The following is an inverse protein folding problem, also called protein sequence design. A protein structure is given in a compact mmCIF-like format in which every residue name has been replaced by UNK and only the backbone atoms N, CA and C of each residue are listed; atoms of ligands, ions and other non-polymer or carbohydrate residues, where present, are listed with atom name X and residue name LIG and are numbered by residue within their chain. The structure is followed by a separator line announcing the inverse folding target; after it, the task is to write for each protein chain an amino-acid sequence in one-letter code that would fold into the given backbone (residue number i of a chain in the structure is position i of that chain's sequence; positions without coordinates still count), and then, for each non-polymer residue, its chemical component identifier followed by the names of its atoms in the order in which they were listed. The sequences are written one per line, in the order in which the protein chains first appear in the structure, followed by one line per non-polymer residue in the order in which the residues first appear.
data_IF_529765131656
#
_entry.id   IF_529765131656
#
_cell.length_a   1.000
_cell.length_b   1.000
_cell.length_c   1.000
_cell.angle_alpha   90.00
_cell.angle_beta   90.00
_cell.angle_gamma   90.00
#
_symmetry.space_group_name_H-M   'P 1'
#
loop_
_entity.id
_entity.type
_entity.pdbx_description
1 polymer ?
#
# COMPACT_ATOMS: atom_id res chain seq x y z
N UNK A 1 -20.26 17.24 10.80
CA UNK A 1 -19.61 15.99 10.30
C UNK A 1 -19.99 16.19 8.27
N UNK A 2 -19.06 16.76 7.43
CA UNK A 2 -19.42 16.49 6.74
C UNK A 2 -18.17 18.13 5.99
N UNK A 3 -16.73 17.84 6.58
CA UNK A 3 -15.61 18.61 6.13
C UNK A 3 -15.01 17.99 4.59
N UNK A 4 -15.08 16.68 4.82
CA UNK A 4 -14.57 16.21 3.87
C UNK A 4 -15.07 16.71 2.44
N UNK A 5 -15.93 15.99 2.14
CA UNK A 5 -16.70 15.90 0.74
C UNK A 5 -16.90 17.09 0.16
N UNK A 6 -17.09 17.81 1.04
CA UNK A 6 -17.32 19.80 0.59
C UNK A 6 -15.93 20.36 0.15
N UNK A 7 -15.01 20.02 0.70
CA UNK A 7 -13.11 19.93 0.32
C UNK A 7 -13.08 19.51 -1.37
N UNK A 8 -13.93 17.67 -1.35
CA UNK A 8 -13.63 17.55 -2.81
C UNK A 8 -14.21 18.34 -3.48
N UNK A 9 -15.19 19.09 -3.28
CA UNK A 9 -16.27 19.58 -4.54
C UNK A 9 -15.93 20.93 -5.11
N UNK A 10 -15.02 21.12 -3.90
CA UNK A 10 -14.53 22.59 -4.11
C UNK A 10 -12.77 22.60 -5.16
N UNK A 11 -12.71 21.57 -5.15
CA UNK A 11 -11.51 20.95 -5.97
C UNK A 11 -11.70 21.23 -7.43
N UNK A 12 -11.69 22.44 -7.61
CA UNK A 12 -11.77 22.38 -9.40
C UNK A 12 -10.40 21.50 -9.96
N UNK A 13 -10.44 20.11 -9.84
CA UNK A 13 -9.51 19.82 -11.08
C UNK A 13 -9.73 19.88 -12.01
N UNK A 14 -9.06 20.13 -13.12
CA UNK A 14 -8.79 20.68 -14.69
C UNK A 14 -9.19 19.40 -15.39
N UNK A 15 -10.19 18.57 -16.01
CA UNK A 15 -10.25 17.21 -16.52
C UNK A 15 -9.40 17.22 -17.76
N UNK A 16 -8.81 18.25 -18.33
CA UNK A 16 -8.21 18.30 -19.81
C UNK A 16 -7.29 17.97 -19.38
N UNK A 17 -6.85 17.94 -18.53
CA UNK A 17 -5.12 18.18 -18.07
C UNK A 17 -4.73 16.26 -18.15
N UNK A 18 -5.54 15.69 -18.53
CA UNK A 18 -5.43 14.50 -18.27
C UNK A 18 -5.47 13.24 -20.11
N UNK A 19 -4.94 14.07 -20.83
CA UNK A 19 -5.19 13.71 -22.26
C UNK A 19 -4.23 14.73 -22.85
N UNK A 20 -3.43 13.94 -23.08
CA UNK A 20 -2.26 14.40 -24.43
C UNK A 20 -1.87 13.09 -25.55
N UNK A 21 -1.86 12.81 -26.51
CA UNK A 21 -2.01 12.16 -27.35
C UNK A 21 -0.42 11.53 -27.43
N UNK A 22 0.68 11.95 -26.72
CA UNK A 22 1.90 11.85 -26.99
C UNK A 22 2.99 10.88 -26.69
N UNK A 23 2.21 9.84 -25.81
CA UNK A 23 2.51 8.62 -25.29
C UNK A 23 2.24 7.37 -25.63
N UNK A 24 1.86 7.27 -27.18
CA UNK A 24 1.48 5.72 -27.54
C UNK A 24 1.81 5.76 -28.80
N UNK A 25 3.22 5.49 -28.93
CA UNK A 25 3.95 4.88 -30.08
C UNK A 25 4.87 4.18 -30.08
N UNK A 26 5.30 2.92 -29.82
CA UNK A 26 5.86 2.00 -29.96
C UNK A 26 6.10 0.94 -28.84
N UNK A 27 4.97 0.20 -28.90
CA UNK A 27 5.24 -1.57 -28.83
C UNK A 27 4.65 -2.35 -30.10
N UNK A 28 5.89 -3.08 -30.77
CA UNK A 28 5.45 -4.07 -31.45
C UNK A 28 5.06 -5.01 -31.66
N UNK A 29 3.97 -5.17 -32.11
CA UNK A 29 2.82 -7.06 -31.96
C UNK A 29 4.10 -8.43 -32.27
N UNK A 30 4.15 -9.45 -31.27
CA UNK A 30 4.35 -10.45 -31.43
C UNK A 30 3.12 -11.25 -32.27
N UNK A 31 2.72 -11.95 -33.48
CA UNK A 31 1.98 -12.97 -33.82
C UNK A 31 2.36 -14.20 -33.76
N UNK A 32 1.10 -14.18 -32.95
CA UNK A 32 0.74 -15.99 -32.82
C UNK A 32 -0.77 -16.21 -32.65
N UNK A 33 -1.30 -17.11 -33.55
CA UNK A 33 -2.53 -17.67 -33.20
C UNK A 33 -2.30 -19.01 -33.03
N UNK A 34 -3.91 -19.69 -32.48
CA UNK A 34 -4.09 -20.88 -33.07
C UNK A 34 -5.95 -20.85 -32.70
N UNK A 35 -6.09 -21.76 -34.05
CA UNK A 35 -7.50 -21.59 -34.44
C UNK A 35 -8.80 -22.33 -33.29
N UNK A 36 -9.80 -22.27 -33.72
CA UNK A 36 -10.92 -22.26 -32.81
C UNK A 36 -11.77 -23.80 -33.41
N UNK A 37 -11.96 -24.93 -31.74
CA UNK A 37 -12.37 -26.17 -32.14
C UNK A 37 -12.89 -26.22 -30.35
N UNK A 38 -14.23 -25.95 -30.72
CA UNK A 38 -15.37 -26.57 -29.65
C UNK A 38 -16.91 -26.22 -29.32
N UNK A 39 -17.53 -26.79 -29.95
CA UNK A 39 -18.93 -26.86 -29.73
C UNK A 39 -19.40 -26.72 -28.45
N UNK A 40 -20.81 -25.63 -28.35
CA UNK A 40 -21.22 -25.26 -27.07
C UNK A 40 -22.32 -27.10 -26.92
N UNK A 41 -22.17 -27.16 -25.57
CA UNK A 41 -23.63 -27.98 -24.69
C UNK A 41 -23.89 -27.60 -23.46
N UNK A 42 -24.88 -26.49 -23.32
CA UNK A 42 -25.19 -26.08 -21.87
C UNK A 42 -25.97 -27.27 -21.00
N UNK A 43 -25.19 -27.49 -20.03
CA UNK A 43 -25.91 -28.48 -19.12
C UNK A 43 -26.00 -27.69 -18.02
N UNK A 44 -27.81 -27.18 -17.55
CA UNK A 44 -27.50 -26.71 -16.36
C UNK A 44 -27.56 -27.25 -15.37
N UNK A 45 -26.79 -27.43 -14.05
CA UNK A 45 -26.36 -27.73 -13.13
C UNK A 45 -27.59 -27.16 -11.92
N UNK A 46 -28.24 -27.28 -11.14
CA UNK A 46 -28.77 -26.56 -10.00
C UNK A 46 -28.19 -26.26 -8.54
N UNK A 47 -28.18 -25.43 -7.87
CA UNK A 47 -27.52 -24.92 -6.87
C UNK A 47 -27.78 -25.43 -6.14
N UNK A 48 -27.28 -26.36 -4.87
CA UNK A 48 -27.63 -26.39 -3.73
C UNK A 48 -26.69 -25.71 -2.66
N UNK A 49 -27.72 -24.74 -1.78
CA UNK A 49 -26.70 -24.37 -0.96
C UNK A 49 -26.45 -25.08 0.50
N UNK A 50 -25.17 -25.06 0.78
CA UNK A 50 -24.81 -25.56 2.35
C UNK A 50 -25.04 -24.83 3.13
N UNK A 51 -26.44 -25.46 4.53
CA UNK A 51 -26.51 -23.99 5.32
C UNK A 51 -25.59 -24.46 6.17
N UNK A 52 -25.04 -23.05 6.75
CA UNK A 52 -24.15 -22.81 7.90
C UNK A 52 -24.55 -22.37 8.94
N UNK A 53 -24.93 -22.75 9.95
CA UNK A 53 -25.51 -22.89 11.01
C UNK A 53 -24.39 -21.42 11.79
N UNK A 54 -24.93 -19.85 12.21
CA UNK A 54 -23.98 -19.33 13.06
C UNK A 54 -23.94 -19.59 14.30
N UNK A 55 -22.53 -20.01 14.96
CA UNK A 55 -22.29 -19.81 15.94
C UNK A 55 -21.85 -18.75 16.56
N UNK A 56 -22.55 -18.27 17.88
CA UNK A 56 -22.65 -17.63 18.33
C UNK A 56 -21.35 -17.04 18.68
N UNK A 57 -20.62 -15.74 18.62
CA UNK A 57 -19.41 -15.30 19.08
C UNK A 57 -19.74 -14.31 19.94
N UNK A 58 -19.52 -14.36 21.52
CA UNK A 58 -19.69 -12.93 22.48
C UNK A 58 -19.46 -12.04 21.88
N UNK A 59 -20.60 -11.29 21.48
CA UNK A 59 -20.67 -9.95 20.91
C UNK A 59 -19.96 -9.13 21.88
N UNK A 60 -19.07 -9.28 22.76
CA UNK A 60 -18.84 -7.84 23.75
C UNK A 60 -19.08 -6.62 23.28
N UNK A 61 -19.81 -5.87 23.48
CA UNK A 61 -19.78 -4.12 22.64
C UNK A 61 -18.71 -3.60 22.49
N UNK A 62 -18.23 -3.66 21.77
CA UNK A 62 -17.47 -2.97 21.20
C UNK A 62 -17.41 -1.19 21.87
N UNK A 63 -16.75 -0.74 22.15
CA UNK A 63 -16.98 0.74 22.48
C UNK A 63 -16.08 1.29 21.52
N UNK A 64 -16.95 2.09 20.69
CA UNK A 64 -17.10 2.71 19.83
C UNK A 64 -15.77 4.22 19.98
N UNK A 65 -14.30 3.51 20.43
CA UNK A 65 -13.06 4.78 20.15
C UNK A 65 -13.39 4.64 18.66
N UNK A 66 -13.31 6.28 18.21
CA UNK A 66 -12.65 6.92 16.81
C UNK A 66 -11.13 6.55 16.82
N UNK A 67 -11.05 5.33 15.44
CA UNK A 67 -9.21 5.76 15.35
C UNK A 67 -8.69 7.03 14.92
N UNK A 68 -7.20 7.19 15.43
CA UNK A 68 -6.58 7.86 15.33
C UNK A 68 -6.26 8.02 13.75
N UNK A 69 -6.07 9.19 12.91
CA UNK A 69 -5.56 9.15 11.75
C UNK A 69 -4.66 10.63 11.80
N UNK A 70 -3.23 10.45 10.89
CA UNK A 70 -2.69 11.47 10.92
C UNK A 70 -2.61 11.80 8.99
N UNK A 71 -2.84 13.33 8.85
CA UNK A 71 -2.80 13.85 7.22
C UNK A 71 -2.11 15.37 7.68
N UNK A 72 -0.96 15.12 7.24
CA UNK A 72 0.03 16.23 6.96
C UNK A 72 0.15 16.00 5.48
N UNK A 73 0.04 17.55 5.23
CA UNK A 73 0.47 18.30 3.60
C UNK A 73 2.16 18.64 3.78
N UNK A 74 2.88 18.19 3.25
CA UNK A 74 4.34 18.95 2.94
C UNK A 74 4.83 18.57 1.92
N UNK A 75 5.77 19.47 1.98
CA UNK A 75 6.67 18.82 0.46
C UNK A 75 8.39 18.22 0.76
N UNK A 76 8.11 17.93 2.00
CA UNK A 76 9.35 16.76 2.87
C UNK A 76 8.68 15.98 3.25
N UNK A 77 8.79 14.82 3.01
CA UNK A 77 8.99 13.14 3.24
C UNK A 77 9.10 13.18 4.47
N UNK A 78 10.40 13.49 4.75
CA UNK A 78 10.97 13.02 5.92
C UNK A 78 10.01 14.18 6.89
N UNK A 79 9.80 15.29 6.94
CA UNK A 79 9.34 16.20 7.86
C UNK A 79 7.74 15.51 8.10
N UNK A 80 6.98 15.48 7.11
CA UNK A 80 6.18 14.62 7.36
C UNK A 80 5.81 13.27 8.03
N UNK A 81 6.47 12.09 7.49
CA UNK A 81 6.37 10.95 8.86
C UNK A 81 7.26 11.78 10.11
N UNK A 82 7.95 12.78 10.07
CA UNK A 82 7.74 12.62 11.66
C UNK A 82 7.25 12.89 12.78
N UNK A 83 6.33 14.28 12.18
CA UNK A 83 5.10 14.83 12.34
C UNK A 83 4.05 13.93 12.31
N UNK A 84 3.80 12.82 11.28
CA UNK A 84 3.18 11.85 12.19
C UNK A 84 3.23 11.07 13.38
N UNK A 85 4.20 10.12 13.03
CA UNK A 85 4.85 9.80 14.34
C UNK A 85 4.57 10.23 15.48
N UNK A 86 4.87 11.59 15.87
CA UNK A 86 4.35 12.82 17.07
C UNK A 86 3.37 12.84 17.47
N UNK A 87 2.53 12.56 16.73
CA UNK A 87 0.77 12.57 17.00
C UNK A 87 0.51 11.28 17.49
N UNK A 88 1.53 9.96 17.99
CA UNK A 88 0.97 8.48 18.42
C UNK A 88 1.78 8.46 20.05
N UNK A 89 1.00 7.79 20.92
CA UNK A 89 2.11 7.38 21.96
C UNK A 89 2.59 6.26 21.53
N UNK A 90 4.27 6.07 21.17
CA UNK A 90 4.82 5.22 20.55
C UNK A 90 5.81 4.38 21.99
N UNK A 91 5.40 4.94 23.01
CA UNK A 91 6.76 4.37 24.66
C UNK A 91 6.65 3.13 24.12
N UNK A 92 5.70 2.51 23.97
CA UNK A 92 5.41 0.90 24.04
C UNK A 92 6.35 0.94 23.25
N UNK A 93 7.29 0.85 22.33
CA UNK A 93 8.69 0.30 21.20
C UNK A 93 9.51 0.37 21.93
N UNK A 94 10.02 1.14 23.06
CA UNK A 94 11.34 0.89 23.57
C UNK A 94 11.19 -0.38 24.05
N UNK A 95 12.66 -0.41 23.53
CA UNK A 95 13.49 -1.71 23.91
C UNK A 95 12.55 -3.34 22.86
N UNK A 96 11.70 -3.01 22.23
CA UNK A 96 10.78 -3.98 21.23
C UNK A 96 11.61 -3.97 20.04
N UNK A 97 11.77 -5.30 19.34
CA UNK A 97 12.21 -5.42 18.34
C UNK A 97 11.42 -5.30 17.31
N UNK A 98 11.49 -4.59 16.13
CA UNK A 98 10.35 -4.42 15.20
C UNK A 98 10.69 -4.95 14.13
N UNK A 99 9.69 -5.23 13.50
CA UNK A 99 9.41 -6.12 12.17
C UNK A 99 8.63 -4.59 11.26
N UNK A 100 9.38 -3.89 10.35
CA UNK A 100 8.82 -3.28 9.03
C UNK A 100 9.18 -3.54 8.02
N UNK A 101 7.99 -3.84 7.61
CA UNK A 101 6.86 -3.79 6.30
C UNK A 101 7.01 -2.70 5.67
N UNK A 102 7.73 -2.33 4.47
CA UNK A 102 7.00 -1.47 3.27
C UNK A 102 6.40 -1.95 2.62
N UNK A 103 5.82 -1.25 1.45
CA UNK A 103 5.44 -1.58 0.10
C UNK A 103 6.31 -1.68 -1.04
N UNK A 104 7.31 -2.91 -1.20
CA UNK A 104 7.93 -3.51 -2.42
C UNK A 104 7.56 -3.95 -4.02
N UNK A 105 6.41 -3.24 -4.03
CA UNK A 105 6.11 -4.21 -5.22
C UNK A 105 6.78 -4.35 -6.57
N UNK A 106 7.50 -3.37 -6.80
CA UNK A 106 8.09 -3.07 -8.33
C UNK A 106 9.61 -2.28 -7.72
N UNK A 107 10.36 -1.76 -8.86
CA UNK A 107 11.30 -1.02 -8.59
C UNK A 107 11.34 0.27 -9.18
N UNK A 108 9.95 0.56 -9.34
CA UNK A 108 9.32 1.26 -9.87
C UNK A 108 9.49 2.41 -8.91
N UNK A 109 9.69 3.93 -9.14
CA UNK A 109 9.53 5.08 -7.84
C UNK A 109 8.07 5.39 -7.30
N UNK A 110 8.28 5.32 -6.04
CA UNK A 110 6.82 6.06 -5.47
C UNK A 110 5.82 6.88 -6.24
N UNK A 111 4.63 6.31 -6.70
CA UNK A 111 4.04 5.55 -5.35
C UNK A 111 4.07 4.22 -5.48
N UNK A 112 4.84 3.32 -6.70
CA UNK A 112 4.94 1.99 -6.82
C UNK A 112 5.44 0.85 -5.89
N UNK A 113 6.63 1.76 -5.44
CA UNK A 113 7.18 1.30 -4.14
C UNK A 113 7.64 2.46 -2.88
N UNK A 114 6.83 2.03 -1.56
CA UNK A 114 7.64 2.96 -0.39
C UNK A 114 8.95 3.85 -0.22
N UNK A 115 9.04 5.57 -0.59
CA UNK A 115 10.10 5.88 -0.69
C UNK A 115 10.78 5.46 -0.09
N UNK A 116 12.13 5.97 -0.44
CA UNK A 116 13.67 5.35 0.58
C UNK A 116 13.73 6.55 2.08
N UNK A 117 13.31 7.91 1.42
CA UNK A 117 12.92 8.61 2.35
C UNK A 117 12.16 8.86 3.82
N UNK A 118 11.06 8.48 2.89
CA UNK A 118 10.07 7.24 4.45
C UNK A 118 10.47 6.27 4.79
N UNK A 119 11.01 5.55 4.34
CA UNK A 119 11.45 4.11 5.45
C UNK A 119 12.72 4.88 6.65
N UNK A 120 13.65 5.47 5.81
CA UNK A 120 14.72 6.15 6.17
C UNK A 120 14.34 6.93 7.29
N UNK A 121 13.28 8.66 7.46
CA UNK A 121 12.74 8.80 8.59
C UNK A 121 12.21 7.74 9.48
N UNK A 122 11.42 6.73 9.35
CA UNK A 122 10.83 6.01 10.10
C UNK A 122 12.05 5.19 10.85
N UNK A 123 12.73 4.85 10.45
CA UNK A 123 14.14 3.63 10.70
C UNK A 123 14.82 5.03 11.94
N UNK A 124 14.55 5.87 11.43
CA UNK A 124 15.68 7.08 12.48
C UNK A 124 14.20 6.90 13.43
N UNK A 125 13.52 7.00 13.99
CA UNK A 125 12.56 7.58 14.67
C UNK A 125 12.30 6.16 15.35
N UNK A 126 12.76 5.27 14.61
CA UNK A 126 12.76 3.74 15.36
C UNK A 126 13.36 4.03 16.68
N UNK A 127 14.69 4.08 15.79
CA UNK A 127 16.12 4.21 16.67
C UNK A 127 15.99 4.98 17.86
N UNK A 128 15.27 6.53 17.80
CA UNK A 128 15.29 7.86 18.60
C UNK A 128 14.74 7.61 19.36
N UNK A 129 13.34 6.94 19.64
CA UNK A 129 12.29 6.19 20.81
C UNK A 129 13.30 4.53 21.30
N UNK A 130 14.25 4.41 20.86
CA UNK A 130 14.61 3.05 21.47
C UNK A 130 14.88 1.99 21.50
N UNK A 131 13.89 1.58 20.00
CA UNK A 131 13.59 0.48 19.68
C UNK A 131 14.77 -0.35 19.53
N UNK A 132 14.40 -1.43 19.38
CA UNK A 132 15.43 -2.96 19.69
C UNK A 132 16.14 -3.28 17.96
N UNK A 133 15.97 -4.30 17.74
CA UNK A 133 16.30 -4.61 16.42
C UNK A 133 15.36 -4.28 15.52
N UNK A 134 15.74 -3.56 14.76
CA UNK A 134 14.59 -2.99 13.66
C UNK A 134 15.09 -4.11 12.40
N UNK A 135 14.06 -5.20 11.88
CA UNK A 135 14.01 -5.89 10.64
C UNK A 135 13.05 -5.25 9.90
N UNK A 136 13.53 -4.81 8.11
CA UNK A 136 13.21 -4.16 7.25
C UNK A 136 12.91 -5.48 6.22
N UNK A 137 12.05 -5.94 6.07
CA UNK A 137 11.02 -7.10 4.92
C UNK A 137 10.17 -6.88 4.32
N UNK A 138 10.43 -7.35 2.65
CA UNK A 138 8.59 -7.43 2.23
C UNK A 138 9.21 -8.25 1.32
N UNK A 139 8.24 -8.18 -0.02
CA UNK A 139 8.27 -9.10 -1.13
C UNK A 139 7.87 -8.26 -2.40
N UNK A 140 8.19 -8.57 -3.21
CA UNK A 140 7.85 -7.80 -4.77
C UNK A 140 7.32 -8.75 -5.61
N UNK A 141 5.92 -8.49 -6.15
CA UNK A 141 4.51 -8.59 -6.98
C UNK A 141 5.17 -8.90 -7.96
N UNK A 142 5.90 -7.89 -8.82
CA UNK A 142 5.95 -7.78 -10.32
C UNK A 142 8.18 -8.29 -10.36
N UNK A 143 8.30 -8.75 -9.68
CA UNK A 143 9.16 -9.45 -10.02
C UNK A 143 10.57 -9.87 -9.01
N UNK A 144 11.44 -9.96 -8.91
CA UNK A 144 12.59 -10.77 -7.94
C UNK A 144 12.82 -9.74 -6.88
N UNK A 145 12.22 -10.67 -5.18
CA UNK A 145 12.62 -9.25 -3.89
C UNK A 145 13.94 -8.68 -3.87
N UNK A 146 14.55 -9.76 -4.50
CA UNK A 146 16.16 -9.16 -3.60
C UNK A 146 16.47 -8.67 -4.76
N UNK A 147 16.41 -8.36 -6.25
CA UNK A 147 16.71 -7.73 -7.47
C UNK A 147 16.35 -5.89 -7.25
N UNK A 148 14.68 -6.11 -6.44
CA UNK A 148 13.54 -5.12 -6.69
C UNK A 148 14.40 -4.16 -4.82
N UNK A 149 14.80 -4.99 -4.30
CA UNK A 149 15.22 -4.08 -2.79
C UNK A 149 16.90 -3.66 -3.11
N UNK A 150 17.81 -4.60 -3.81
CA UNK A 150 18.92 -3.84 -4.55
C UNK A 150 18.51 -2.60 -4.98
N UNK A 151 17.76 -2.32 -6.46
CA UNK A 151 17.63 -1.28 -6.92
C UNK A 151 16.76 -0.16 -6.19
N UNK A 152 16.13 -0.56 -5.53
CA UNK A 152 15.54 0.70 -4.21
C UNK A 152 16.27 0.93 -3.24
N UNK A 153 17.64 0.39 -3.60
CA UNK A 153 19.04 0.84 -2.69
C UNK A 153 18.25 0.32 -0.90
N UNK A 154 17.82 -0.56 -0.63
CA UNK A 154 17.45 -0.93 1.00
C UNK A 154 18.35 -1.50 1.29
N UNK A 155 18.90 -2.08 0.98
CA UNK A 155 20.59 -2.86 1.34
C UNK A 155 21.51 -1.96 2.11
N UNK A 156 21.73 -0.24 1.83
CA UNK A 156 22.10 0.40 1.51
C UNK A 156 21.67 1.52 2.35
N UNK A 157 20.91 1.26 2.91
CA UNK A 157 19.75 2.64 3.37
C UNK A 157 20.32 3.37 4.40
N UNK A 158 20.77 2.65 5.84
CA UNK A 158 21.68 3.18 6.93
C UNK A 158 23.01 2.30 7.21
#
# INVERSE_FOLDING_TARGET
MSTFLQACSQAKIDPTALLTPEATQRLSQPTDQPEPTATTKKELVESAEPESTPTDFPTEAISKSASQVAFIKTNDRAQGVRLAMEMFDLSHINGKNVFLKPNFNSPDPSPGSTHPDVLRAIVRTLQLIGAGNITVGDRSGMGNTRTTMDKLGIFTLA
#
